data_IF_943647965516
#
_entry.id   IF_943647965516
#
_cell.length_a   1.000
_cell.length_b   1.000
_cell.length_c   1.000
_cell.angle_alpha   90.00
_cell.angle_beta   90.00
_cell.angle_gamma   90.00
#
_symmetry.space_group_name_H-M   'P 1'
#
loop_
_entity.id
_entity.type
_entity.pdbx_description
1 polymer ?
#
# COMPACT_ATOMS: atom_id res chain seq x y z
N UNK A 1 2.95 -2.72 19.25
CA UNK A 1 2.69 -2.07 18.18
C UNK A 1 2.84 -0.15 18.97
N UNK A 2 3.89 0.16 18.64
CA UNK A 2 4.15 1.65 18.92
C UNK A 2 3.83 2.75 17.36
N UNK A 3 2.15 3.53 17.65
CA UNK A 3 1.99 4.17 16.85
C UNK A 3 2.75 5.72 16.72
N UNK A 4 3.56 5.99 15.64
CA UNK A 4 4.25 6.86 15.75
C UNK A 4 3.36 8.27 15.04
N UNK A 5 3.94 9.24 15.62
CA UNK A 5 3.56 10.60 15.08
C UNK A 5 3.82 10.62 13.84
N UNK A 6 2.89 11.98 12.60
CA UNK A 6 3.65 12.20 11.47
C UNK A 6 5.23 12.72 11.30
N UNK A 7 5.33 13.79 12.64
CA UNK A 7 6.68 14.15 12.46
C UNK A 7 7.53 13.39 12.86
N UNK A 8 7.30 12.51 12.84
CA UNK A 8 8.77 11.12 13.17
C UNK A 8 8.57 10.28 12.39
N UNK A 9 7.82 10.16 11.18
CA UNK A 9 7.97 8.70 10.19
C UNK A 9 9.13 8.86 9.41
N UNK A 10 10.33 9.76 9.38
CA UNK A 10 11.23 9.48 8.75
C UNK A 10 12.45 8.72 9.35
N UNK A 11 12.27 8.76 10.61
CA UNK A 11 12.82 7.56 11.81
C UNK A 11 12.87 6.15 11.23
N UNK A 12 12.00 5.69 10.64
CA UNK A 12 11.76 4.03 9.30
C UNK A 12 12.48 4.43 8.37
N UNK A 13 12.53 5.42 7.85
CA UNK A 13 12.62 5.23 5.97
C UNK A 13 14.18 4.52 5.64
N UNK A 14 15.19 4.32 6.72
CA UNK A 14 16.15 3.13 6.58
C UNK A 14 15.81 1.90 6.11
N UNK A 15 14.71 1.36 6.95
CA UNK A 15 14.17 -0.04 6.71
C UNK A 15 13.78 0.04 5.49
N UNK A 16 12.91 0.84 5.10
CA UNK A 16 12.39 0.88 3.29
C UNK A 16 13.48 0.67 1.98
N UNK A 17 14.36 1.86 2.71
CA UNK A 17 15.15 2.98 1.54
C UNK A 17 15.45 1.71 0.63
N UNK A 18 15.80 1.61 -1.08
CA UNK A 18 16.13 1.68 -1.62
C UNK A 18 15.55 -0.29 -2.55
N UNK A 19 14.35 -0.54 -1.62
CA UNK A 19 13.26 -1.94 -1.60
C UNK A 19 12.22 -1.55 -2.21
N UNK A 20 12.47 -1.61 -4.06
CA UNK A 20 11.11 -1.22 -5.23
C UNK A 20 9.96 -1.29 -4.37
N UNK A 21 9.78 -2.90 -3.52
CA UNK A 21 8.64 -3.32 -3.11
C UNK A 21 7.75 -2.62 -1.51
N UNK A 22 8.81 -1.15 -1.53
CA UNK A 22 7.74 -0.39 -0.51
C UNK A 22 7.65 0.90 -1.06
N UNK A 23 7.64 1.28 -2.68
CA UNK A 23 7.39 2.45 -2.95
C UNK A 23 5.84 3.09 -2.45
N UNK A 24 4.72 2.31 -1.93
CA UNK A 24 3.67 3.12 -1.63
C UNK A 24 4.24 3.15 0.11
N UNK A 25 4.97 2.45 0.57
CA UNK A 25 4.87 2.87 2.18
C UNK A 25 6.17 4.04 1.90
N UNK A 26 7.05 4.19 0.95
CA UNK A 26 7.70 5.58 1.06
C UNK A 26 6.66 6.90 0.52
N UNK A 27 5.56 6.28 -0.26
CA UNK A 27 4.66 7.53 -0.62
C UNK A 27 4.13 7.99 1.01
N UNK A 28 3.29 7.18 2.26
CA UNK A 28 3.25 7.47 3.52
C UNK A 28 4.19 7.79 4.21
N UNK A 29 5.31 7.27 4.15
CA UNK A 29 6.69 7.76 5.22
C UNK A 29 6.88 9.92 4.76
N UNK A 30 6.45 9.61 3.56
CA UNK A 30 7.17 11.06 2.93
C UNK A 30 5.68 12.53 3.22
N UNK A 31 4.57 11.48 3.14
CA UNK A 31 2.79 12.46 3.46
C UNK A 31 2.74 12.15 1.93
N UNK A 32 3.66 12.04 0.78
CA UNK A 32 2.34 11.77 -0.55
C UNK A 32 1.56 10.95 -0.76
N UNK A 33 1.06 10.32 0.21
CA UNK A 33 -0.27 9.26 0.38
C UNK A 33 -0.71 9.25 2.15
N UNK A 34 -1.74 9.24 2.18
CA UNK A 34 -2.55 8.70 3.59
C UNK A 34 -1.93 7.51 4.25
N UNK A 35 -1.76 7.51 5.13
CA UNK A 35 -1.51 6.24 6.77
C UNK A 35 -1.07 6.56 7.72
N UNK A 36 -0.61 5.39 8.44
CA UNK A 36 -0.44 5.13 9.89
C UNK A 36 0.92 4.45 9.55
N UNK A 37 2.47 4.98 10.21
CA UNK A 37 3.32 4.31 10.59
C UNK A 37 3.08 3.67 11.90
N UNK A 38 3.91 1.70 12.35
CA UNK A 38 4.19 1.50 13.52
C UNK A 38 5.47 0.84 13.84
N UNK A 39 5.98 1.04 15.02
CA UNK A 39 7.39 -0.06 15.30
C UNK A 39 6.59 -0.19 16.19
N UNK A 40 8.22 -1.47 16.48
CA UNK A 40 8.41 -1.55 17.89
C UNK A 40 9.06 -1.29 18.91
N UNK A 41 9.99 -0.06 18.34
CA UNK A 41 10.46 1.13 19.56
C UNK A 41 10.70 2.40 18.78
N UNK A 42 10.08 3.66 19.34
CA UNK A 42 10.42 4.96 19.08
C UNK A 42 11.64 5.26 18.34
N UNK A 43 12.74 5.58 19.15
CA UNK A 43 14.34 5.88 19.18
C UNK A 43 15.33 4.67 18.03
N UNK A 44 14.75 3.79 18.18
CA UNK A 44 15.27 2.74 17.67
C UNK A 44 14.50 1.29 16.97
N UNK A 45 14.08 1.79 15.38
CA UNK A 45 13.57 1.04 15.11
C UNK A 45 13.78 -0.05 14.32
N UNK A 46 13.53 -1.40 14.58
CA UNK A 46 14.04 -2.56 13.75
C UNK A 46 12.71 -3.28 13.07
N UNK A 47 11.47 -3.09 13.60
CA UNK A 47 10.24 -3.92 12.70
C UNK A 47 9.31 -1.86 12.48
N UNK A 48 8.88 -2.20 11.06
CA UNK A 48 8.05 -0.74 11.50
C UNK A 48 7.25 -1.57 10.30
N UNK A 49 5.96 -0.83 9.96
CA UNK A 49 4.73 -1.39 9.90
C UNK A 49 4.12 -0.12 9.58
N UNK A 50 3.69 -0.02 7.70
CA UNK A 50 3.28 0.71 7.24
C UNK A 50 1.79 0.66 6.80
N UNK A 51 0.86 1.32 7.63
CA UNK A 51 -0.49 0.99 7.37
C UNK A 51 -1.05 1.94 6.05
N UNK A 52 -1.18 1.54 5.30
CA UNK A 52 -1.35 2.92 3.96
C UNK A 52 -2.85 2.71 3.77
N UNK A 53 -3.87 4.26 3.82
CA UNK A 53 -5.38 3.82 3.68
C UNK A 53 -5.85 3.36 2.58
N UNK A 54 -7.27 2.54 2.49
CA UNK A 54 -7.25 1.44 1.68
C UNK A 54 -6.79 0.31 0.97
N UNK A 55 -6.14 -0.22 2.47
CA UNK A 55 -6.50 -1.85 2.59
C UNK A 55 -4.69 -2.51 2.43
N UNK A 56 -3.64 -1.76 2.70
CA UNK A 56 -2.42 -2.02 2.37
C UNK A 56 -1.50 -1.72 3.33
N UNK A 57 -0.78 -3.21 3.87
CA UNK A 57 -0.03 -3.13 5.15
C UNK A 57 1.72 -3.35 4.54
N UNK A 58 2.80 -2.65 4.75
CA UNK A 58 4.20 -2.82 4.47
C UNK A 58 4.66 -3.43 5.82
N UNK A 59 5.00 -4.26 5.77
CA UNK A 59 6.24 -4.60 6.96
C UNK A 59 7.31 -5.19 6.87
N UNK A 60 8.48 -4.53 7.33
CA UNK A 60 9.79 -4.18 7.10
C UNK A 60 10.28 -4.99 8.54
N UNK A 61 11.42 -5.37 8.90
CA UNK A 61 12.22 -6.04 9.90
C UNK A 61 11.87 -7.63 9.75
N UNK A 62 12.41 -7.85 11.13
CA UNK A 62 11.97 -9.79 11.53
C UNK A 62 11.24 -9.59 12.79
N UNK A 63 10.18 -10.85 12.88
CA UNK A 63 9.52 -10.92 14.44
C UNK A 63 10.07 -12.47 14.68
N UNK A 64 10.83 -12.60 15.81
CA UNK A 64 11.91 -13.79 15.72
C UNK A 64 11.07 -14.04 17.17
N UNK A 65 10.45 -13.22 18.05
CA UNK A 65 9.95 -13.82 20.14
C UNK A 65 8.33 -13.79 19.37
N UNK A 66 8.22 -14.83 20.56
CA UNK A 66 6.54 -14.99 21.00
C UNK A 66 5.96 -13.68 21.37
N UNK A 67 6.72 -12.70 21.70
CA UNK A 67 6.44 -11.27 22.57
C UNK A 67 6.06 -9.92 21.31
N UNK A 68 7.27 -10.27 19.72
CA UNK A 68 7.12 -9.50 19.07
C UNK A 68 5.82 -10.23 18.00
N UNK A 69 5.70 -11.30 18.03
CA UNK A 69 4.34 -11.99 17.95
C UNK A 69 3.47 -11.74 18.22
N UNK A 70 3.18 -11.70 19.70
CA UNK A 70 1.88 -11.18 20.05
C UNK A 70 1.29 -9.84 19.64
N UNK A 71 2.42 -8.95 19.98
CA UNK A 71 2.66 -7.68 19.19
C UNK A 71 1.88 -7.29 18.29
N UNK A 72 1.81 -8.26 16.96
CA UNK A 72 1.61 -8.06 15.83
C UNK A 72 0.36 -8.88 15.90
N UNK A 73 -0.14 -9.86 16.72
CA UNK A 73 -1.55 -10.07 16.31
C UNK A 73 -2.45 -8.91 17.32
N UNK A 74 -1.97 -8.77 18.35
CA UNK A 74 -2.73 -7.15 19.36
C UNK A 74 -2.91 -6.23 17.44
N UNK A 75 -1.59 -5.80 17.23
CA UNK A 75 -1.66 -4.71 16.17
C UNK A 75 -3.05 -5.27 14.84
N UNK A 76 -3.14 -6.48 14.81
CA UNK A 76 -4.15 -6.66 13.86
C UNK A 76 -5.07 -6.55 14.29
N UNK A 77 -6.03 -7.24 15.39
CA UNK A 77 -7.15 -7.09 16.35
C UNK A 77 -7.21 -5.38 16.65
N UNK A 78 -6.85 -4.38 16.75
CA UNK A 78 -7.06 -3.32 17.08
C UNK A 78 -7.02 -2.10 16.25
N UNK A 79 -6.14 -2.41 15.22
CA UNK A 79 -5.72 -1.61 14.48
C UNK A 79 -6.35 -2.15 12.67
N UNK A 80 -5.96 -3.01 12.38
CA UNK A 80 -6.39 -3.14 11.14
C UNK A 80 -7.66 -3.49 10.98
N UNK A 81 -8.10 -4.58 11.60
CA UNK A 81 -9.35 -5.32 11.42
C UNK A 81 -10.65 -4.32 11.55
N UNK A 82 -10.10 -3.08 12.75
CA UNK A 82 -11.52 -2.28 12.96
C UNK A 82 -11.60 -1.33 11.99
N UNK A 83 -10.21 -0.92 11.32
CA UNK A 83 -10.30 0.11 10.37
C UNK A 83 -10.92 -0.31 8.97
N UNK A 84 -10.36 -1.75 8.22
CA UNK A 84 -11.64 -2.79 7.38
C UNK A 84 -12.94 -2.62 8.05
N UNK A 85 -13.44 -2.91 8.77
CA UNK A 85 -14.32 -3.67 9.47
C UNK A 85 -15.26 -1.57 9.26
N UNK A 86 -14.56 -0.68 9.77
CA UNK A 86 -14.72 0.88 9.28
C UNK A 86 -14.83 1.03 7.69
N UNK A 87 -14.60 0.57 6.72
CA UNK A 87 -14.32 0.75 5.32
C UNK A 87 -15.39 -0.26 4.64
N UNK A 88 -16.20 -1.13 5.68
CA UNK A 88 -17.09 -2.32 4.86
C UNK A 88 -15.83 -2.87 4.07
N UNK A 89 -15.08 -3.47 4.28
CA UNK A 89 -13.74 -4.80 3.58
C UNK A 89 -13.76 -5.76 4.35
N UNK A 90 -13.88 -6.96 4.32
CA UNK A 90 -13.64 -7.91 5.05
C UNK A 90 -12.11 -8.62 4.42
N UNK A 91 -11.42 -7.68 3.70
CA UNK A 91 -10.10 -8.15 3.39
C UNK A 91 -9.02 -7.16 3.05
N UNK A 92 -7.53 -7.53 3.48
CA UNK A 92 -6.56 -6.49 3.04
C UNK A 92 -5.39 -7.22 2.85
N UNK A 93 -4.24 -6.27 2.08
CA UNK A 93 -3.15 -7.05 1.60
C UNK A 93 -2.03 -7.06 2.35
N UNK A 94 -0.43 -7.79 2.47
CA UNK A 94 0.65 -7.45 3.35
C UNK A 94 1.62 -7.70 2.68
N UNK A 95 2.38 -6.49 2.29
CA UNK A 95 3.66 -6.99 2.06
C UNK A 95 4.90 -6.45 3.17
N UNK A 96 5.58 -7.73 2.72
CA UNK A 96 6.81 -8.02 3.68
C UNK A 96 8.07 -8.21 2.73
N UNK A 97 9.39 -7.93 3.32
CA UNK A 97 10.44 -8.75 2.53
C UNK A 97 10.55 -10.28 1.94
N UNK A 98 11.09 -10.65 1.67
CA UNK A 98 11.40 -12.07 1.30
C UNK A 98 11.73 -12.94 2.62
N UNK A 99 11.37 -12.61 3.90
CA UNK A 99 11.49 -13.28 4.95
C UNK A 99 10.27 -14.40 4.85
N UNK A 100 11.09 -16.09 4.50
CA UNK A 100 10.64 -17.08 5.05
C UNK A 100 9.94 -16.79 6.38
N UNK A 101 10.35 -16.35 7.35
CA UNK A 101 9.56 -16.43 8.51
C UNK A 101 8.47 -16.29 8.93
N UNK A 102 8.80 -14.57 8.41
CA UNK A 102 7.11 -13.83 8.45
C UNK A 102 6.16 -14.41 7.61
N UNK A 103 6.79 -15.51 6.35
CA UNK A 103 5.73 -16.22 5.36
C UNK A 103 5.07 -16.97 6.08
N UNK A 104 6.11 -17.84 6.84
CA UNK A 104 5.56 -18.96 7.72
C UNK A 104 4.22 -18.33 9.03
N UNK A 105 4.75 -17.56 9.40
CA UNK A 105 4.43 -17.06 11.02
C UNK A 105 3.06 -16.84 10.35
N UNK A 106 2.70 -15.90 8.63
CA UNK A 106 1.39 -15.60 8.87
C UNK A 106 0.91 -16.58 8.18
N UNK A 107 1.13 -17.33 7.44
CA UNK A 107 0.24 -18.77 6.85
C UNK A 107 -0.10 -19.75 8.08
N UNK A 108 0.74 -19.73 9.29
CA UNK A 108 0.70 -21.33 10.38
C UNK A 108 0.08 -20.25 11.34
N UNK A 109 0.82 -19.42 11.41
CA UNK A 109 0.60 -19.01 13.22
C UNK A 109 0.08 -17.64 13.71
N UNK A 110 -0.87 -17.20 12.49
CA UNK A 110 -2.19 -15.90 13.26
C UNK A 110 -3.66 -16.68 12.46
N UNK A 111 -3.79 -17.88 13.54
CA UNK A 111 -5.28 -18.63 13.55
C UNK A 111 -6.74 -17.49 12.96
N UNK A 112 -6.62 -16.30 13.28
CA UNK A 112 -7.84 -15.61 13.39
C UNK A 112 -7.96 -15.00 12.07
N UNK A 113 -6.55 -15.11 11.37
CA UNK A 113 -6.77 -14.58 10.14
C UNK A 113 -6.48 -15.86 9.14
N UNK A 114 -8.34 -15.65 8.02
CA UNK A 114 -7.62 -16.45 6.54
C UNK A 114 -6.47 -15.84 5.75
N UNK A 115 -5.19 -16.16 5.25
CA UNK A 115 -4.28 -15.93 4.70
C UNK A 115 -3.61 -16.73 3.71
N UNK A 116 -4.08 -16.14 2.27
CA UNK A 116 -3.59 -17.03 1.35
C UNK A 116 -2.52 -15.53 0.32
N UNK A 117 -1.51 -16.45 0.31
CA UNK A 117 -0.31 -16.62 -0.80
C UNK A 117 -0.40 -15.46 -1.89
N UNK A 118 0.06 -14.99 -2.37
CA UNK A 118 -0.12 -14.37 -3.85
C UNK A 118 0.76 -13.58 -4.20
N UNK A 119 1.16 -13.99 -5.24
CA UNK A 119 2.29 -13.51 -6.13
C UNK A 119 2.07 -12.36 -6.71
N UNK A 120 2.95 -11.35 -7.35
CA UNK A 120 2.75 -10.25 -8.38
C UNK A 120 4.57 -10.43 -9.18
N UNK A 121 4.08 -10.23 -10.16
CA UNK A 121 5.43 -9.47 -11.07
C UNK A 121 5.44 -8.18 -11.07
N UNK A 122 6.82 -7.63 -10.99
CA UNK A 122 7.47 -6.62 -11.61
C UNK A 122 7.95 -6.09 -12.55
N UNK A 123 7.38 -5.34 -13.63
CA UNK A 123 7.48 -4.78 -14.64
C UNK A 123 8.20 -3.52 -14.94
N UNK A 124 9.49 -3.36 -15.29
CA UNK A 124 10.17 -2.01 -16.15
C UNK A 124 9.23 -2.04 -17.31
N UNK A 125 9.12 -0.67 -17.52
CA UNK A 125 8.45 -0.12 -18.78
C UNK A 125 10.17 -0.19 -20.23
N UNK A 126 10.10 -0.99 -20.83
CA UNK A 126 10.59 -0.78 -22.21
C UNK A 126 10.33 0.14 -23.36
N UNK A 127 10.71 1.77 -22.60
CA UNK A 127 10.28 3.21 -23.44
C UNK A 127 10.35 2.42 -25.15
N UNK A 128 11.09 1.88 -25.58
CA UNK A 128 11.73 1.61 -26.83
C UNK A 128 10.73 0.95 -27.53
N UNK A 129 10.10 -0.46 -26.99
CA UNK A 129 9.02 -1.09 -27.46
C UNK A 129 7.85 -0.65 -27.19
N UNK A 130 7.65 0.35 -26.26
CA UNK A 130 6.31 0.73 -25.86
C UNK A 130 6.15 1.94 -27.36
N UNK A 131 6.79 3.00 -27.55
CA UNK A 131 6.87 3.87 -28.33
C UNK A 131 6.86 2.76 -29.72
N UNK A 132 7.51 1.96 -30.17
CA UNK A 132 7.02 1.12 -31.38
C UNK A 132 5.71 0.96 -31.55
N UNK A 133 4.79 -0.28 -30.51
CA UNK A 133 3.65 -0.34 -30.47
C UNK A 133 2.36 1.01 -30.60
N UNK A 134 3.11 2.61 -29.81
CA UNK A 134 2.47 3.26 -29.98
C UNK A 134 1.90 4.38 -31.39
N UNK A 135 3.62 3.50 -32.64
CA UNK A 135 3.20 4.23 -33.57
C UNK A 135 2.51 2.92 -34.53
N UNK A 136 2.25 2.42 -34.26
CA UNK A 136 1.26 1.62 -34.90
C UNK A 136 -0.19 1.50 -34.70
N UNK A 137 -0.62 2.04 -33.65
CA UNK A 137 -2.09 1.66 -32.72
C UNK A 137 -2.62 2.83 -33.97
N UNK A 138 -3.96 2.95 -34.20
CA UNK A 138 -4.91 3.38 -34.93
C UNK A 138 -5.56 3.86 -33.21
N UNK A 139 -5.26 5.32 -33.05
CA UNK A 139 -5.94 6.44 -32.57
C UNK A 139 -7.78 6.66 -32.58
N UNK A 140 -7.87 6.83 -33.77
CA UNK A 140 -9.37 7.24 -34.32
C UNK A 140 -10.20 6.66 -33.56
N UNK A 141 -10.06 5.40 -33.23
CA UNK A 141 -11.52 4.95 -32.20
C UNK A 141 -11.77 5.09 -30.40
N UNK A 142 -10.57 6.12 -29.79
CA UNK A 142 -10.27 6.13 -28.47
C UNK A 142 -9.88 7.61 -28.23
N UNK A 143 -10.60 8.20 -27.86
CA UNK A 143 -10.80 9.76 -27.00
C UNK A 143 -9.76 9.69 -25.33
N UNK A 144 -8.87 10.08 -25.54
CA UNK A 144 -7.98 9.66 -24.36
C UNK A 144 -7.94 11.39 -23.75
N UNK A 145 -8.46 11.32 -22.39
CA UNK A 145 -8.36 12.53 -21.16
C UNK A 145 -7.54 12.77 -20.32
N UNK A 146 -6.82 13.82 -20.13
CA UNK A 146 -6.04 13.57 -18.73
C UNK A 146 -6.43 14.35 -17.60
N UNK A 147 -6.93 13.93 -16.18
CA UNK A 147 -8.07 14.47 -15.27
C UNK A 147 -7.00 14.45 -14.20
N UNK A 148 -6.86 15.48 -13.33
CA UNK A 148 -6.76 15.79 -11.86
C UNK A 148 -8.02 14.79 -11.09
N UNK A 149 -7.61 13.65 -10.72
CA UNK A 149 -8.57 12.96 -9.15
C UNK A 149 -7.84 13.46 -7.96
N UNK A 150 -8.91 13.35 -6.89
CA UNK A 150 -8.57 13.50 -5.69
C UNK A 150 -8.07 12.51 -5.32
N UNK A 151 -6.61 12.29 -4.70
CA UNK A 151 -6.06 10.82 -3.69
C UNK A 151 -7.21 10.92 -2.73
N UNK A 152 -7.53 11.20 -1.92
CA UNK A 152 -8.53 10.71 -1.08
C UNK A 152 -10.11 10.89 -2.12
N UNK A 153 -10.67 9.46 -1.88
CA UNK A 153 -11.83 9.56 -1.91
C UNK A 153 -12.76 10.40 -0.88
N UNK A 154 -13.75 11.28 -1.10
CA UNK A 154 -14.79 12.35 -0.24
C UNK A 154 -15.43 11.24 1.13
N UNK A 155 -15.37 10.11 0.94
CA UNK A 155 -15.86 9.16 1.89
C UNK A 155 -14.01 9.39 2.67
N UNK A 156 -13.57 9.18 3.02
CA UNK A 156 -12.07 8.91 3.40
C UNK A 156 -11.91 10.58 4.28
N UNK A 157 -12.50 11.59 3.86
CA UNK A 157 -11.48 13.04 4.24
C UNK A 157 -11.54 13.00 5.97
N UNK A 158 -13.16 12.29 6.31
CA UNK A 158 -13.32 12.58 7.93
C UNK A 158 -12.16 11.81 8.81
N UNK A 159 -11.73 11.10 7.76
CA UNK A 159 -10.65 9.84 8.91
C UNK A 159 -9.53 10.45 9.46
N UNK A 160 -8.70 10.26 10.65
CA UNK A 160 -8.29 11.02 11.79
C UNK A 160 -6.86 10.85 11.26
N UNK A 161 -6.54 9.92 10.10
CA UNK A 161 -5.01 9.48 9.84
C UNK A 161 -4.90 10.34 8.50
N UNK A 162 -6.38 11.18 7.73
CA UNK A 162 -6.02 11.89 6.77
C UNK A 162 -5.77 13.18 6.94
N UNK A 163 -4.75 13.86 7.24
CA UNK A 163 -4.46 15.19 6.95
C UNK A 163 -4.68 16.38 6.26
N UNK A 164 -5.23 17.11 6.03
CA UNK A 164 -5.63 18.42 5.68
C UNK A 164 -4.84 18.54 4.78
N UNK A 165 -3.63 18.98 4.27
CA UNK A 165 -2.70 18.87 3.42
C UNK A 165 -2.77 17.44 2.73
N UNK A 166 -3.06 16.71 2.54
CA UNK A 166 -3.24 15.32 2.11
C UNK A 166 -5.03 15.33 1.12
N UNK A 167 -5.66 16.20 1.75
CA UNK A 167 -7.32 16.40 1.09
C UNK A 167 -7.26 17.20 0.35
N UNK A 168 -6.04 18.10 -0.25
CA UNK A 168 -6.15 19.21 -1.42
C UNK A 168 -5.08 18.52 -2.34
N UNK A 169 -5.07 17.54 -2.33
CA UNK A 169 -3.65 16.65 -3.39
C UNK A 169 -4.42 16.11 -4.46
N UNK A 170 -4.55 16.45 -5.58
CA UNK A 170 -4.88 15.39 -6.76
C UNK A 170 -3.66 14.65 -7.64
N UNK A 171 -3.97 13.72 -8.25
CA UNK A 171 -3.20 13.05 -8.83
C UNK A 171 -3.71 13.12 -10.50
N UNK A 172 -2.68 13.09 -11.56
CA UNK A 172 -3.18 12.76 -13.08
C UNK A 172 -3.74 11.48 -13.33
N UNK A 173 -4.82 10.99 -13.37
CA UNK A 173 -5.34 10.17 -14.18
C UNK A 173 -6.22 10.55 -15.76
N UNK A 174 -6.19 9.43 -16.37
CA UNK A 174 -6.32 8.92 -17.74
C UNK A 174 -8.01 8.39 -17.87
N UNK A 175 -9.00 9.08 -18.47
CA UNK A 175 -10.51 9.08 -18.86
C UNK A 175 -10.32 8.92 -20.69
N UNK A 176 -10.41 7.27 -20.77
CA UNK A 176 -10.53 6.69 -21.91
C UNK A 176 -11.87 6.59 -22.40
N UNK A 177 -12.34 6.70 -23.65
CA UNK A 177 -13.85 7.04 -24.09
C UNK A 177 -13.67 6.71 -25.05
N UNK A 178 -14.61 4.79 -25.33
CA UNK A 178 -14.76 4.68 -26.86
C UNK A 178 -16.23 4.44 -26.91
N UNK A 179 -16.85 4.55 -27.95
CA UNK A 179 -18.05 4.53 -28.11
C UNK A 179 -19.23 4.84 -26.55
N UNK A 180 -19.31 3.64 -26.39
CA UNK A 180 -20.08 3.61 -24.77
C UNK A 180 -19.78 3.29 -23.56
N UNK A 181 -18.24 3.30 -23.58
CA UNK A 181 -17.38 2.62 -22.53
C UNK A 181 -16.60 4.06 -22.13
N UNK A 182 -16.58 4.11 -20.70
CA UNK A 182 -15.98 5.63 -20.47
C UNK A 182 -15.06 4.40 -19.25
N UNK A 183 -13.74 4.33 -19.15
CA UNK A 183 -12.75 3.59 -18.85
C UNK A 183 -11.99 5.01 -17.67
N UNK A 184 -12.22 4.76 -16.80
CA UNK A 184 -11.23 6.03 -15.65
C UNK A 184 -10.15 5.07 -15.02
N UNK A 185 -8.65 5.58 -15.22
CA UNK A 185 -7.79 5.19 -14.43
C UNK A 185 -7.16 6.26 -13.69
N UNK A 186 -6.76 5.92 -12.46
CA UNK A 186 -5.97 7.07 -11.58
C UNK A 186 -4.67 6.65 -12.05
N UNK A 187 -3.47 7.39 -12.20
CA UNK A 187 -1.94 7.43 -11.78
C UNK A 187 -1.54 7.16 -10.35
N UNK A 188 -2.01 5.53 -10.11
CA UNK A 188 -1.29 4.67 -8.90
C UNK A 188 -0.32 4.19 -10.18
N UNK A 189 0.69 4.40 -10.20
CA UNK A 189 2.08 3.67 -10.71
C UNK A 189 2.36 2.25 -9.75
N UNK A 190 1.47 1.08 -9.86
CA UNK A 190 1.91 0.21 -9.09
C UNK A 190 3.24 -0.13 -9.79
N UNK A 191 4.24 -0.02 -9.06
CA UNK A 191 5.55 -0.30 -9.76
C UNK A 191 5.95 -1.08 -8.47
N UNK A 192 6.56 -2.46 -8.61
CA UNK A 192 7.33 -3.36 -7.76
C UNK A 192 5.94 -3.63 -6.78
N UNK A 193 5.60 -4.48 -6.58
CA UNK A 193 5.70 -5.85 -5.22
C UNK A 193 6.10 -7.13 -5.62
N UNK A 194 7.21 -7.90 -4.26
CA UNK A 194 6.91 -9.14 -4.65
C UNK A 194 6.61 -9.54 -3.39
N UNK A 195 6.19 -10.59 -3.11
CA UNK A 195 5.40 -11.38 -1.74
C UNK A 195 4.48 -10.45 -1.45
N UNK A 196 2.99 -11.12 -1.46
CA UNK A 196 2.07 -10.57 -0.77
C UNK A 196 1.12 -11.99 -0.39
N UNK A 197 0.49 -11.60 0.91
CA UNK A 197 -0.47 -11.97 1.42
C UNK A 197 -1.99 -11.39 1.44
N UNK A 198 -3.10 -11.72 0.43
CA UNK A 198 -4.41 -11.70 0.79
C UNK A 198 -5.16 -12.22 2.21
N UNK A 199 -5.38 -11.23 2.91
CA UNK A 199 -5.60 -11.67 4.06
C UNK A 199 -7.19 -11.52 4.12
N UNK A 200 -8.11 -12.75 4.40
CA UNK A 200 -9.77 -12.38 4.34
C UNK A 200 -10.25 -12.45 5.88
N UNK A 201 -10.94 -11.18 6.32
CA UNK A 201 -11.42 -11.24 7.66
C UNK A 201 -12.66 -11.83 8.30
#
# INVERSE_FOLDING_TARGET
MIELQYSSFSSVEGLFKQKKQFIPAFAVIHGSYPGRVFVDHENSPKVAIVWAIGRWMYLEGNIVTDQEKSELKRFFRENVMPDCKKWNRNWFEIYTNDSKQLEEYFLKEIDFLKVDKHYESVYTLNVEKFLQVAKRSKRNEVKVEFRNFDIIPESLEETSYVKNPTLSKKTVGVVIKRENLTLITQGIFRQCLRMHVIVKL
#
